data_IF_412326381133
#
_entry.id   IF_412326381133
#
_cell.length_a   1.000
_cell.length_b   1.000
_cell.length_c   1.000
_cell.angle_alpha   90.00
_cell.angle_beta   90.00
_cell.angle_gamma   90.00
#
_symmetry.space_group_name_H-M   'P 1'
#
loop_
_entity.id
_entity.type
_entity.pdbx_description
1 polymer ?
#
# COMPACT_ATOMS: atom_id res chain seq x y z
N UNK A 1 5.07 -3.54 -13.39
CA UNK A 1 4.13 -4.94 -13.43
C UNK A 1 2.72 -4.70 -13.74
N UNK A 2 1.90 -3.94 -13.13
CA UNK A 2 0.70 -3.75 -13.18
C UNK A 2 0.11 -3.54 -14.51
N UNK A 3 -0.92 -3.76 -14.89
CA UNK A 3 -2.02 -3.01 -16.09
C UNK A 3 -2.84 -2.52 -15.50
N UNK A 4 -3.52 -1.13 -15.86
CA UNK A 4 -4.78 -0.72 -15.46
C UNK A 4 -5.15 -0.87 -16.94
N UNK A 5 -6.50 -1.24 -16.66
CA UNK A 5 -7.76 -1.27 -17.31
C UNK A 5 -8.91 -0.18 -16.34
N UNK A 6 -8.98 0.74 -17.31
CA UNK A 6 -9.60 2.18 -16.54
C UNK A 6 -8.72 2.66 -15.34
N UNK A 7 -9.51 2.00 -14.38
CA UNK A 7 -9.38 2.61 -12.69
C UNK A 7 -9.10 1.22 -11.92
N UNK A 8 -9.09 0.32 -12.56
CA UNK A 8 -8.34 -1.23 -11.80
C UNK A 8 -6.94 -1.39 -12.62
N UNK A 9 -6.42 -1.92 -11.06
CA UNK A 9 -4.96 -2.85 -11.53
C UNK A 9 -4.85 -4.04 -11.72
N UNK A 10 -4.19 -4.52 -12.35
CA UNK A 10 -3.85 -6.40 -12.23
C UNK A 10 -2.65 -6.40 -12.46
N UNK A 11 -2.02 -8.02 -11.77
CA UNK A 11 -0.52 -8.21 -12.31
C UNK A 11 -0.49 -8.51 -14.09
N UNK A 12 0.49 -7.92 -14.63
CA UNK A 12 0.58 -8.45 -15.63
C UNK A 12 1.87 -9.43 -15.39
N UNK A 13 1.00 -10.72 -15.61
CA UNK A 13 2.26 -11.52 -15.63
C UNK A 13 2.84 -12.22 -16.60
N UNK A 14 2.69 -12.12 -17.77
CA UNK A 14 3.39 -12.30 -19.06
C UNK A 14 4.61 -11.58 -18.88
N UNK A 15 4.68 -10.31 -18.69
CA UNK A 15 5.73 -9.67 -18.54
C UNK A 15 6.42 -9.85 -17.04
N UNK A 16 5.32 -10.23 -16.08
CA UNK A 16 6.14 -10.67 -14.88
C UNK A 16 6.96 -12.32 -14.84
N UNK A 17 6.16 -12.98 -15.48
CA UNK A 17 7.10 -14.19 -16.15
C UNK A 17 8.40 -14.24 -17.04
N UNK A 18 8.26 -13.29 -18.22
CA UNK A 18 9.45 -12.96 -18.50
C UNK A 18 10.91 -12.30 -18.05
N UNK A 19 10.34 -11.28 -17.39
CA UNK A 19 11.17 -10.50 -16.28
C UNK A 19 12.07 -11.53 -15.29
N UNK A 20 11.29 -12.63 -14.88
CA UNK A 20 11.73 -13.93 -14.56
C UNK A 20 12.89 -15.06 -14.80
N UNK A 21 12.61 -14.85 -16.57
CA UNK A 21 13.29 -15.50 -17.21
C UNK A 21 14.42 -14.86 -17.70
N UNK A 22 14.60 -13.64 -17.29
CA UNK A 22 15.54 -12.70 -17.73
C UNK A 22 16.49 -12.87 -16.34
N UNK A 23 16.41 -13.95 -15.38
CA UNK A 23 17.40 -13.97 -14.38
C UNK A 23 17.20 -13.27 -12.46
N UNK A 24 15.68 -12.40 -12.80
CA UNK A 24 15.31 -11.90 -11.72
C UNK A 24 15.55 -13.11 -10.48
N UNK A 25 16.33 -12.66 -9.50
CA UNK A 25 16.14 -13.37 -7.99
C UNK A 25 15.15 -13.01 -7.14
N UNK A 26 14.69 -11.85 -6.96
CA UNK A 26 13.94 -12.12 -5.85
C UNK A 26 12.74 -10.92 -6.21
N UNK A 27 11.43 -10.95 -5.76
CA UNK A 27 10.30 -10.12 -6.27
C UNK A 27 10.10 -9.36 -4.86
N UNK A 28 9.96 -7.61 -4.99
CA UNK A 28 8.85 -7.40 -3.62
C UNK A 28 7.46 -7.34 -3.83
N UNK A 29 6.81 -7.90 -3.24
CA UNK A 29 5.52 -7.96 -3.24
C UNK A 29 4.37 -7.13 -2.04
N UNK A 30 3.71 -6.09 -2.51
CA UNK A 30 2.96 -5.24 -1.61
C UNK A 30 1.25 -5.97 -1.61
N UNK A 31 0.53 -6.48 -0.38
CA UNK A 31 -0.73 -7.04 -0.05
C UNK A 31 -0.80 -6.80 0.95
N UNK A 32 -1.81 -5.16 1.02
CA UNK A 32 -2.84 -4.84 -0.08
C UNK A 32 -1.39 -3.54 -0.55
N UNK A 33 -1.69 -3.29 -1.58
CA UNK A 33 -1.08 -2.76 -2.65
C UNK A 33 -0.58 -1.15 -2.08
N UNK A 34 0.01 -0.84 -1.53
CA UNK A 34 0.19 0.65 -1.95
C UNK A 34 1.07 1.08 -3.18
N UNK A 35 0.40 2.15 -3.76
CA UNK A 35 -0.23 2.86 -3.72
C UNK A 35 -1.67 2.92 -4.06
N UNK A 36 -2.18 1.47 -5.04
CA UNK A 36 -3.22 1.86 -5.56
C UNK A 36 -4.39 1.26 -4.61
N UNK A 37 -4.23 0.85 -3.36
CA UNK A 37 -5.34 0.46 -2.66
C UNK A 37 -6.39 -1.52 -3.18
N UNK A 38 -4.93 -1.45 -3.97
CA UNK A 38 -5.75 -3.35 -4.07
C UNK A 38 -5.58 -4.39 -3.09
N UNK A 39 -6.93 -5.29 -2.93
CA UNK A 39 -6.51 -6.48 -2.23
C UNK A 39 -6.22 -7.66 -2.92
N UNK A 40 -5.45 -7.97 -3.21
CA UNK A 40 -4.86 -9.21 -4.33
C UNK A 40 -5.91 -10.20 -3.30
N UNK A 41 -6.64 -11.38 -5.07
CA UNK A 41 -7.44 -12.26 -4.62
C UNK A 41 -6.40 -13.83 -4.27
N UNK A 42 -7.16 -14.43 -3.42
CA UNK A 42 -6.32 -16.04 -3.61
C UNK A 42 -5.82 -16.26 -5.23
N UNK A 43 -6.47 -16.65 -6.10
CA UNK A 43 -6.12 -17.10 -7.46
C UNK A 43 -5.38 -15.83 -7.87
N UNK A 44 -4.96 -14.64 -7.62
CA UNK A 44 -4.01 -13.70 -8.10
C UNK A 44 -2.59 -14.01 -7.66
N UNK A 45 -2.94 -14.22 -6.27
CA UNK A 45 -1.71 -14.76 -4.92
C UNK A 45 -1.07 -15.81 -5.70
N UNK A 46 -1.90 -17.12 -5.77
CA UNK A 46 -1.47 -18.17 -6.17
C UNK A 46 -0.79 -18.49 -7.41
N UNK A 47 -1.17 -17.88 -8.32
CA UNK A 47 -1.02 -17.77 -9.79
C UNK A 47 0.85 -16.87 -10.24
N UNK A 48 0.67 -15.90 -8.38
CA UNK A 48 2.19 -15.12 -8.59
C UNK A 48 2.91 -16.23 -7.69
N UNK A 49 2.73 -16.96 -6.75
CA UNK A 49 3.59 -18.10 -6.47
C UNK A 49 3.85 -19.13 -7.20
N UNK A 50 2.99 -19.51 -8.02
CA UNK A 50 3.73 -20.68 -8.76
C UNK A 50 4.67 -19.88 -10.03
N UNK A 51 4.22 -18.81 -10.14
CA UNK A 51 5.69 -18.39 -11.50
C UNK A 51 7.14 -18.26 -10.43
N UNK A 52 7.05 -17.76 -8.83
CA UNK A 52 8.41 -17.83 -8.42
C UNK A 52 8.61 -19.29 -8.26
N UNK A 53 7.94 -20.32 -7.74
CA UNK A 53 8.22 -21.40 -7.12
C UNK A 53 8.87 -21.61 -8.86
N UNK A 54 8.47 -21.75 -9.85
CA UNK A 54 8.35 -22.05 -11.28
C UNK A 54 10.68 -21.91 -11.47
N UNK A 55 10.96 -20.50 -11.50
CA UNK A 55 11.80 -19.64 -11.26
C UNK A 55 12.91 -19.90 -9.71
N UNK A 56 12.57 -20.44 -9.30
CA UNK A 56 13.60 -20.65 -8.21
C UNK A 56 13.58 -19.02 -7.31
N UNK A 57 12.61 -18.18 -7.46
CA UNK A 57 12.98 -16.85 -6.85
C UNK A 57 12.24 -15.90 -5.19
N UNK A 58 13.21 -15.75 -4.94
CA UNK A 58 12.57 -15.62 -3.35
C UNK A 58 11.36 -14.10 -4.10
N UNK A 59 10.61 -14.28 -2.79
CA UNK A 59 9.15 -13.59 -2.68
C UNK A 59 9.51 -12.64 -1.41
N UNK A 60 9.06 -11.36 -1.69
CA UNK A 60 9.23 -10.80 -0.08
C UNK A 60 8.05 -10.12 -0.34
N UNK A 61 7.39 -10.02 0.91
CA UNK A 61 5.87 -9.77 0.67
C UNK A 61 5.85 -8.74 1.38
N UNK A 62 5.67 -7.48 1.21
CA UNK A 62 5.12 -6.75 2.39
C UNK A 62 3.52 -6.60 2.51
N UNK A 63 3.29 -6.96 3.54
CA UNK A 63 1.96 -6.82 4.40
C UNK A 63 1.43 -6.13 5.52
N UNK A 64 2.22 -5.24 5.82
CA UNK A 64 1.94 -4.17 6.71
C UNK A 64 0.61 -2.94 6.74
N UNK A 65 0.04 -3.21 5.58
CA UNK A 65 -0.77 -2.88 5.64
C UNK A 65 -2.58 -4.00 5.29
N UNK A 66 -2.39 -5.55 6.25
CA UNK A 66 -2.84 -6.46 5.86
C UNK A 66 -4.44 -5.98 6.54
N UNK A 67 -4.09 -5.50 7.78
CA UNK A 67 -5.33 -5.17 8.81
C UNK A 67 -6.09 -4.23 8.08
N UNK A 68 -5.91 -3.34 7.21
CA UNK A 68 -6.74 -2.43 6.29
C UNK A 68 -7.14 -2.94 4.92
N UNK A 69 -7.58 -4.25 4.78
CA UNK A 69 -8.27 -5.03 3.79
C UNK A 69 -9.74 -4.79 4.33
N UNK A 70 -10.50 -3.87 3.19
CA UNK A 70 -11.61 -3.20 3.78
C UNK A 70 -12.91 -3.75 2.99
N UNK A 71 -12.66 -4.35 1.54
CA UNK A 71 -13.55 -4.47 0.77
C UNK A 71 -13.93 -5.78 0.52
N UNK A 72 -12.57 -6.83 1.20
CA UNK A 72 -12.65 -8.15 0.53
C UNK A 72 -11.87 -8.43 1.31
N UNK A 73 -11.92 -10.08 1.61
CA UNK A 73 -11.20 -10.93 2.34
C UNK A 73 -9.49 -10.73 1.96
N UNK A 74 -9.04 -10.53 3.22
CA UNK A 74 -7.58 -10.78 2.94
C UNK A 74 -6.81 -12.10 2.92
N UNK A 75 -6.07 -12.21 1.94
CA UNK A 75 -5.70 -13.77 1.81
C UNK A 75 -3.59 -13.51 2.47
N UNK A 76 -2.94 -13.95 3.42
CA UNK A 76 -1.48 -13.38 3.42
C UNK A 76 -0.54 -14.52 1.99
N UNK A 77 0.28 -14.29 1.80
CA UNK A 77 1.56 -15.07 1.36
C UNK A 77 1.93 -16.27 1.94
N UNK A 78 1.90 -16.32 3.32
CA UNK A 78 1.81 -17.24 4.49
C UNK A 78 0.59 -18.17 4.26
N UNK A 79 -0.13 -18.48 3.30
CA UNK A 79 -1.09 -19.24 2.85
C UNK A 79 -0.85 -20.45 2.11
N UNK A 80 0.86 -20.02 1.04
CA UNK A 80 1.10 -20.96 0.31
C UNK A 80 2.73 -22.19 0.66
N UNK A 81 2.35 -22.95 1.37
CA UNK A 81 3.66 -23.77 1.49
C UNK A 81 4.74 -24.22 0.84
N UNK A 82 4.14 -24.33 -0.83
CA UNK A 82 5.11 -24.02 -1.99
C UNK A 82 6.59 -23.30 -1.74
N UNK A 83 5.71 -21.81 -1.79
CA UNK A 83 6.87 -21.04 -1.62
C UNK A 83 8.02 -20.84 -0.28
N UNK A 84 7.52 -21.71 1.16
CA UNK A 84 8.25 -21.40 2.32
C UNK A 84 9.92 -21.21 2.02
N UNK A 85 10.20 -21.86 1.02
CA UNK A 85 11.91 -21.97 1.34
C UNK A 85 12.06 -21.11 0.75
N UNK A 86 11.56 -19.65 -0.11
CA UNK A 86 12.06 -18.37 -0.67
C UNK A 86 11.04 -17.19 -0.14
N UNK A 87 10.10 -17.91 0.99
CA UNK A 87 9.21 -16.63 1.59
C UNK A 87 9.95 -15.84 2.99
N UNK A 88 9.78 -14.57 2.24
CA UNK A 88 9.75 -13.35 3.83
C UNK A 88 8.83 -12.76 3.64
N UNK A 89 7.65 -12.93 4.73
CA UNK A 89 6.69 -11.56 5.08
C UNK A 89 7.13 -10.34 5.86
N UNK A 90 6.43 -9.31 5.12
CA UNK A 90 6.75 -8.16 6.51
C UNK A 90 5.86 -7.65 7.18
N UNK A 91 5.76 -7.89 8.17
CA UNK A 91 4.33 -6.74 8.87
C UNK A 91 5.31 -6.05 9.90
N UNK A 92 3.78 -4.96 10.20
CA UNK A 92 3.95 -4.26 11.38
C UNK A 92 3.28 -3.75 12.18
N UNK A 93 2.92 -3.37 13.50
CA UNK A 93 1.83 -2.74 14.35
C UNK A 93 2.03 -0.87 13.76
N UNK A 94 2.92 -0.29 13.14
CA UNK A 94 2.73 0.85 12.31
C UNK A 94 2.19 1.45 11.95
N UNK A 95 1.34 0.54 10.45
CA UNK A 95 -0.13 0.89 9.75
C UNK A 95 -1.06 0.77 10.72
N UNK A 96 -1.08 -0.40 11.60
CA UNK A 96 -2.65 -1.38 11.79
C UNK A 96 -2.55 -0.07 13.13
N UNK A 97 -2.18 0.11 14.24
CA UNK A 97 -2.06 0.38 15.09
C UNK A 97 -1.63 2.20 14.92
N UNK A 98 -1.27 2.86 13.84
CA UNK A 98 -0.67 4.04 13.68
C UNK A 98 0.51 4.33 14.85
N UNK A 99 1.21 3.18 14.84
CA UNK A 99 2.99 3.24 15.27
C UNK A 99 3.94 3.07 15.17
N UNK A 100 4.12 4.31 13.65
CA UNK A 100 5.05 4.31 12.84
C UNK A 100 6.68 4.90 13.71
N UNK A 101 6.19 6.00 14.61
CA UNK A 101 7.30 6.33 15.31
C UNK A 101 8.11 5.02 16.37
N UNK A 102 7.46 4.07 16.10
CA UNK A 102 8.28 2.75 17.00
C UNK A 102 9.41 2.35 16.47
N UNK A 103 9.38 2.44 15.37
CA UNK A 103 10.10 2.07 13.88
C UNK A 103 10.51 0.45 13.86
N UNK A 104 9.57 0.12 14.21
CA UNK A 104 9.41 -1.75 14.34
C UNK A 104 8.73 -2.38 13.34
N UNK A 105 8.96 -3.48 13.47
CA UNK A 105 8.34 -4.47 12.14
C UNK A 105 8.81 -5.92 12.50
N UNK A 106 8.22 -7.26 11.91
CA UNK A 106 8.30 -8.43 12.28
C UNK A 106 8.55 -9.16 10.65
N UNK A 107 9.20 -9.69 10.65
CA UNK A 107 9.66 -10.42 9.55
C UNK A 107 8.93 -12.35 9.75
N UNK A 108 8.53 -12.48 8.96
CA UNK A 108 8.12 -13.89 8.73
C UNK A 108 8.77 -14.42 8.18
N UNK A 109 9.38 -15.85 8.62
CA UNK A 109 10.26 -16.82 7.86
C UNK A 109 10.53 -17.73 7.94
N UNK A 110 9.20 -18.82 7.16
CA UNK A 110 9.08 -20.49 7.47
C UNK A 110 10.34 -21.27 7.21
N UNK A 111 11.32 -20.53 6.27
CA UNK A 111 12.53 -21.25 6.16
C UNK A 111 13.43 -21.11 7.36
N UNK A 112 13.66 -21.96 8.21
CA UNK A 112 14.14 -22.21 9.72
C UNK A 112 15.76 -21.75 9.21
N UNK A 113 16.65 -21.95 7.95
CA UNK A 113 17.59 -21.79 7.26
C UNK A 113 17.91 -20.21 6.99
N UNK A 114 17.21 -20.38 6.07
CA UNK A 114 16.39 -18.75 5.18
C UNK A 114 16.95 -18.04 6.79
N UNK A 115 16.06 -18.05 7.60
CA UNK A 115 16.09 -17.09 9.02
C UNK A 115 17.22 -17.45 9.44
N UNK A 116 17.88 -18.36 9.85
CA UNK A 116 19.34 -18.12 10.53
C UNK A 116 20.64 -17.09 9.18
N UNK A 117 20.17 -17.16 8.09
CA UNK A 117 20.60 -16.36 7.32
C UNK A 117 20.64 -14.84 7.29
N UNK A 118 19.54 -14.54 7.64
CA UNK A 118 18.73 -13.38 7.77
C UNK A 118 19.81 -12.48 9.29
N UNK A 119 18.93 -13.59 9.70
CA UNK A 119 19.30 -13.24 11.38
C UNK A 119 20.95 -12.59 11.64
N UNK A 120 21.59 -13.63 11.09
CA UNK A 120 23.37 -13.59 11.09
C UNK A 120 23.91 -12.17 10.05
N UNK A 121 22.80 -11.89 8.91
CA UNK A 121 23.56 -10.99 8.24
C UNK A 121 23.19 -9.47 9.31
N UNK A 122 21.79 -9.26 10.05
CA UNK A 122 21.68 -8.16 10.57
C UNK A 122 22.37 -8.31 11.97
N UNK A 123 22.86 -9.35 12.89
CA UNK A 123 24.01 -9.59 13.90
C UNK A 123 25.06 -8.78 13.05
N UNK A 124 25.80 -9.48 12.10
CA UNK A 124 27.00 -8.59 11.25
C UNK A 124 27.16 -7.23 11.25
N UNK A 125 25.91 -6.63 10.73
CA UNK A 125 25.89 -4.95 10.79
C UNK A 125 25.34 -4.17 12.01
N UNK A 126 25.29 -5.00 13.04
CA UNK A 126 25.02 -3.89 14.62
C UNK A 126 23.41 -3.90 13.91
N UNK A 127 22.98 -4.73 13.34
CA UNK A 127 21.04 -4.51 13.55
C UNK A 127 20.45 -4.99 14.35
N UNK A 128 20.40 -4.38 15.47
CA UNK A 128 20.11 -5.19 17.01
C UNK A 128 18.36 -4.63 16.58
N UNK A 129 17.09 -5.59 17.37
CA UNK A 129 16.13 -5.35 17.14
C UNK A 129 15.42 -4.14 18.00
N UNK A 130 14.09 -3.81 17.91
CA UNK A 130 13.47 -2.34 18.37
C UNK A 130 13.74 -2.35 19.78
N UNK A 131 13.57 -1.32 20.50
CA UNK A 131 13.99 -0.88 22.00
C UNK A 131 12.52 -1.57 22.69
N UNK A 132 12.45 -1.63 23.81
CA UNK A 132 11.84 -2.66 24.76
C UNK A 132 10.32 -1.84 24.54
N UNK A 133 10.19 -0.66 24.70
CA UNK A 133 9.07 -0.10 24.49
C UNK A 133 8.32 -0.55 23.04
N UNK A 134 9.04 -0.91 22.18
CA UNK A 134 8.30 -1.31 20.61
C UNK A 134 7.69 -2.48 20.75
N UNK A 135 8.83 -3.20 21.84
CA UNK A 135 8.31 -4.72 21.70
C UNK A 135 6.91 -5.22 22.82
N UNK A 136 6.94 -3.70 23.61
CA UNK A 136 6.04 -4.09 24.89
C UNK A 136 4.61 -3.14 24.03
N UNK A 137 4.62 -2.20 23.43
CA UNK A 137 3.78 -1.72 22.19
C UNK A 137 2.93 -2.98 21.17
N UNK A 138 4.13 -3.62 20.63
CA UNK A 138 3.83 -5.00 19.71
C UNK A 138 2.97 -5.81 20.58
N UNK A 139 3.06 -6.08 21.99
CA UNK A 139 2.81 -7.18 22.39
C UNK A 139 1.01 -6.88 22.80
N UNK A 140 1.30 -5.26 22.99
CA UNK A 140 -0.18 -4.96 23.67
C UNK A 140 -1.20 -4.32 22.63
N UNK A 141 -0.47 -4.21 21.55
CA UNK A 141 -1.56 -4.05 20.17
C UNK A 141 -2.19 -5.34 19.85
N UNK A 142 -1.18 -6.36 19.93
CA UNK A 142 -1.89 -7.39 19.13
C UNK A 142 -2.44 -8.37 20.35
N UNK A 143 -2.49 -7.90 21.55
CA UNK A 143 -3.58 -8.88 22.28
C UNK A 143 -5.05 -8.08 23.00
N UNK A 144 -4.78 -6.73 22.75
CA UNK A 144 -5.83 -5.81 23.29
C UNK A 144 -6.08 -4.46 22.37
N UNK A 145 -5.52 -5.08 20.93
CA UNK A 145 -6.15 -3.90 20.09
C UNK A 145 -7.29 -4.17 19.22
N UNK A 146 -7.76 -5.37 19.30
CA UNK A 146 -8.96 -5.66 18.40
C UNK A 146 -9.66 -4.81 17.98
N UNK A 147 -10.45 -3.95 19.24
CA UNK A 147 -11.72 -3.11 19.31
C UNK A 147 -11.27 -2.12 18.59
N UNK A 148 -10.10 -1.28 18.88
CA UNK A 148 -9.70 0.00 18.28
C UNK A 148 -9.47 -0.72 16.98
N UNK A 149 -8.61 -1.64 16.19
CA UNK A 149 -8.57 -1.82 14.53
C UNK A 149 -9.98 -2.01 13.97
N UNK A 150 -10.83 -2.63 14.45
CA UNK A 150 -12.26 -2.77 13.97
C UNK A 150 -12.91 -1.29 14.05
N UNK A 151 -13.00 -0.45 14.82
CA UNK A 151 -13.27 0.74 14.93
C UNK A 151 -12.92 1.70 13.98
N UNK A 152 -11.38 1.82 13.31
CA UNK A 152 -9.98 2.47 12.59
C UNK A 152 -10.35 2.06 11.11
N UNK A 153 -10.76 0.67 11.42
CA UNK A 153 -11.20 0.02 9.74
C UNK A 153 -12.46 0.47 9.35
N UNK A 154 -13.66 0.54 10.04
CA UNK A 154 -14.94 1.32 10.02
C UNK A 154 -14.79 2.60 9.59
N UNK A 155 -14.06 3.36 10.53
CA UNK A 155 -13.68 4.86 9.76
C UNK A 155 -12.99 5.18 8.77
N UNK A 156 -11.82 4.54 8.46
CA UNK A 156 -11.17 4.58 6.83
C UNK A 156 -12.07 4.03 5.94
N UNK A 157 -13.09 3.02 6.04
CA UNK A 157 -13.37 2.85 5.42
C UNK A 157 -15.07 4.01 5.04
N UNK A 158 -15.57 4.47 6.07
CA UNK A 158 -16.20 5.64 5.37
C UNK A 158 -15.87 7.11 5.31
N UNK A 159 -14.64 7.20 5.65
CA UNK A 159 -13.44 8.37 4.57
C UNK A 159 -13.52 7.97 3.22
N UNK A 160 -13.56 6.86 2.54
CA UNK A 160 -13.38 6.39 1.33
C UNK A 160 -14.08 6.42 0.83
N UNK A 161 -15.43 6.25 1.44
CA UNK A 161 -17.02 6.22 0.75
C UNK A 161 -17.53 7.81 0.55
N UNK A 162 -17.33 8.95 1.78
CA UNK A 162 -17.22 9.87 1.37
C UNK A 162 -16.26 10.60 0.77
N UNK A 163 -14.91 10.36 0.49
CA UNK A 163 -14.12 10.57 -0.48
C UNK A 163 -14.40 10.63 -2.04
N UNK A 164 -15.03 9.05 -2.26
CA UNK A 164 -15.12 8.95 -3.44
C UNK A 164 -16.55 9.80 -4.06
N UNK A 165 -17.67 9.98 -3.02
CA UNK A 165 -18.79 10.61 -3.51
C UNK A 165 -18.58 12.16 -3.76
N UNK A 166 -17.70 12.17 -2.92
CA UNK A 166 -16.99 13.93 -2.68
C UNK A 166 -16.53 14.82 -4.36
N UNK A 167 -15.72 13.34 -4.67
CA UNK A 167 -14.65 13.35 -5.83
C UNK A 167 -16.08 13.44 -7.10
N UNK A 168 -16.70 12.68 -6.98
CA UNK A 168 -18.09 11.59 -8.15
C UNK A 168 -18.63 13.28 -8.73
N UNK A 169 -19.01 14.02 -7.30
CA UNK A 169 -20.12 15.09 -7.00
C UNK A 169 -18.92 16.59 -7.70
N UNK A 170 -18.14 16.60 -7.13
CA UNK A 170 -17.92 18.13 -6.91
C UNK A 170 -16.09 18.18 -8.30
N UNK A 171 -15.81 16.95 -8.41
CA UNK A 171 -14.46 17.22 -9.48
C UNK A 171 -14.67 15.46 -10.70
N UNK A 172 -15.71 15.61 -11.44
CA UNK A 172 -15.73 14.06 -12.42
C UNK A 172 -14.81 13.84 -13.23
N UNK A 173 -13.95 14.80 -13.36
CA UNK A 173 -12.88 14.40 -14.60
C UNK A 173 -11.31 13.65 -13.40
N UNK A 174 -11.35 13.92 -12.40
CA UNK A 174 -11.13 13.05 -11.62
C UNK A 174 -11.16 11.55 -11.16
N UNK A 175 -10.37 11.01 -11.95
CA UNK A 175 -10.62 9.16 -11.35
C UNK A 175 -9.89 8.49 -10.22
N UNK A 176 -10.84 7.89 -9.22
CA UNK A 176 -10.56 7.32 -8.24
C UNK A 176 -10.12 6.13 -8.83
N UNK A 177 -9.20 5.22 -8.34
CA UNK A 177 -8.75 3.88 -8.30
C UNK A 177 -9.66 2.96 -7.78
N UNK A 178 -10.38 2.24 -8.44
CA UNK A 178 -11.15 0.98 -7.53
C UNK A 178 -10.59 1.00 -6.13
N UNK A 179 -10.96 1.15 -4.96
CA UNK A 179 -10.48 1.22 -3.67
C UNK A 179 -10.88 -0.46 -2.64
N UNK A 180 -10.16 -0.84 -2.38
CA UNK A 180 -9.99 -2.16 -1.83
C UNK A 180 -9.49 -2.35 -0.40
N UNK A 181 -8.60 -1.52 -0.37
CA UNK A 181 -7.93 -1.60 1.29
C UNK A 181 -7.12 -0.35 1.63
N UNK A 182 -6.34 -0.28 2.32
CA UNK A 182 -5.22 0.52 2.80
C UNK A 182 -5.60 1.75 3.77
N UNK A 183 -5.76 2.90 3.60
CA UNK A 183 -5.81 3.93 4.25
C UNK A 183 -5.19 5.46 3.27
N UNK A 184 -4.69 4.58 1.78
CA UNK A 184 -4.78 6.03 1.15
C UNK A 184 -5.22 5.41 -0.41
N UNK A 185 -5.48 6.20 -1.36
CA UNK A 185 -6.42 6.31 -2.56
C UNK A 185 -5.21 6.37 -3.39
N UNK A 186 -5.77 6.14 -4.49
CA UNK A 186 -4.90 6.58 -6.00
C UNK A 186 -5.81 7.74 -6.84
N UNK A 187 -5.29 8.52 -7.07
CA UNK A 187 -6.34 9.51 -7.30
C UNK A 187 -4.97 9.69 -8.89
N UNK A 188 -6.11 9.69 -10.27
CA UNK A 188 -5.94 10.15 -11.43
C UNK A 188 -6.39 11.48 -11.95
N UNK A 189 -4.85 12.16 -11.81
CA UNK A 189 -5.46 13.80 -11.89
C UNK A 189 -5.14 14.41 -13.33
N UNK A 190 -4.55 13.41 -14.55
CA UNK A 190 -4.39 14.15 -16.12
C UNK A 190 -5.49 14.79 -16.41
N UNK A 191 -6.63 15.32 -15.62
CA UNK A 191 -8.07 16.23 -16.67
C UNK A 191 -6.94 17.54 -16.14
N UNK A 192 -6.10 17.61 -14.95
CA UNK A 192 -4.95 19.33 -14.85
C UNK A 192 -4.86 19.01 -16.65
N UNK A 193 -4.04 18.23 -17.09
CA UNK A 193 -3.04 18.41 -18.40
C UNK A 193 -1.66 19.45 -17.86
N UNK A 194 -1.42 18.48 -15.80
CA UNK A 194 -0.07 19.42 -15.62
C UNK A 194 0.77 18.12 -14.67
N UNK A 195 2.00 18.04 -14.89
CA UNK A 195 2.71 17.36 -14.43
C UNK A 195 2.39 16.74 -12.84
N UNK A 196 2.63 15.72 -11.84
CA UNK A 196 2.66 15.43 -10.88
C UNK A 196 3.23 16.38 -9.73
N UNK A 197 4.64 16.94 -9.94
CA UNK A 197 5.21 17.66 -9.40
C UNK A 197 4.19 19.45 -9.39
N UNK A 198 3.99 19.68 -10.65
CA UNK A 198 2.90 20.90 -10.48
C UNK A 198 1.91 20.86 -9.94
N UNK A 199 0.82 19.92 -9.66
CA UNK A 199 0.23 19.43 -9.41
C UNK A 199 -0.01 19.97 -7.90
N UNK A 200 1.29 18.97 -6.95
CA UNK A 200 1.47 18.80 -5.43
C UNK A 200 2.25 20.23 -5.19
N UNK A 201 2.69 21.11 -5.82
CA UNK A 201 3.35 22.50 -5.48
C UNK A 201 1.93 23.53 -5.67
N UNK A 202 0.40 23.62 -6.77
CA UNK A 202 0.31 24.18 -6.46
C UNK A 202 -1.01 24.29 -5.20
N UNK A 203 -1.46 22.51 -4.95
CA UNK A 203 -1.85 21.99 -4.23
C UNK A 203 -0.97 22.74 -2.84
N UNK A 204 -0.27 22.60 -2.52
CA UNK A 204 0.84 22.73 -1.28
C UNK A 204 0.61 24.28 -1.28
N UNK A 205 1.09 25.24 -2.07
CA UNK A 205 1.52 27.00 -1.98
C UNK A 205 -0.07 27.56 -2.28
N UNK A 206 -0.95 27.37 -3.31
CA UNK A 206 -2.23 27.95 -3.15
C UNK A 206 -3.31 27.31 -2.19
N UNK A 207 -2.68 26.34 -2.00
CA UNK A 207 -4.02 25.44 -1.31
C UNK A 207 -3.90 24.95 -0.01
N UNK A 208 -2.59 25.06 0.24
CA UNK A 208 -2.09 24.55 1.71
C UNK A 208 -2.54 22.70 1.95
N UNK A 209 -2.84 22.20 1.16
CA UNK A 209 -2.66 20.70 0.40
C UNK A 209 -1.35 19.83 0.29
N UNK A 210 -1.00 19.40 0.80
CA UNK A 210 0.05 18.18 0.40
C UNK A 210 -0.54 16.72 0.15
N UNK A 211 -0.32 16.34 -0.86
CA UNK A 211 -0.22 14.98 -1.49
C UNK A 211 0.85 14.26 -1.96
N UNK A 212 0.67 12.85 -1.82
CA UNK A 212 1.82 12.44 -2.38
C UNK A 212 1.73 12.42 -3.96
N UNK A 213 3.47 12.93 -4.56
CA UNK A 213 3.58 12.86 -5.85
C UNK A 213 3.58 11.23 -6.43
N UNK A 214 3.01 11.21 -7.51
CA UNK A 214 2.76 9.88 -8.24
C UNK A 214 4.07 9.20 -9.01
N UNK A 215 4.31 10.64 -9.49
CA UNK A 215 5.85 10.08 -10.07
C UNK A 215 7.07 9.28 -9.51
N UNK A 216 6.96 9.73 -8.14
CA UNK A 216 7.91 8.60 -7.46
C UNK A 216 7.45 7.49 -6.99
N UNK A 217 6.23 6.71 -8.07
CA UNK A 217 5.99 5.18 -8.04
C UNK A 217 6.17 4.78 -9.41
N UNK A 218 6.83 5.19 -10.62
CA UNK A 218 7.09 5.18 -11.58
C UNK A 218 6.61 5.98 -12.91
N UNK A 219 7.17 5.79 -13.62
CA UNK A 219 6.87 6.44 -14.84
C UNK A 219 5.96 6.75 -15.58
N UNK A 220 5.35 5.31 -15.41
CA UNK A 220 3.36 5.14 -15.68
C UNK A 220 2.35 5.91 -14.88
N UNK A 221 3.05 6.16 -13.51
CA UNK A 221 2.50 7.36 -12.04
C UNK A 221 2.36 8.45 -12.34
N UNK A 222 2.94 9.12 -13.69
CA UNK A 222 2.41 10.24 -13.99
C UNK A 222 1.31 11.28 -13.95
N UNK A 223 0.90 12.06 -13.38
CA UNK A 223 -0.54 12.45 -13.11
C UNK A 223 -1.24 12.02 -12.10
N UNK A 224 -0.42 11.30 -11.24
CA UNK A 224 -1.47 10.88 -10.07
C UNK A 224 -0.49 10.85 -9.01
N UNK A 225 -2.00 10.88 -7.83
CA UNK A 225 -1.67 11.90 -6.41
C UNK A 225 -2.25 10.16 -6.04
N UNK A 226 -1.20 10.66 -4.76
CA UNK A 226 -1.65 9.80 -3.01
C UNK A 226 -2.32 10.04 -2.21
N UNK A 227 -3.54 9.81 -1.80
CA UNK A 227 -4.67 10.63 -1.28
C UNK A 227 -4.42 10.07 0.35
N UNK A 228 -4.17 10.97 1.23
CA UNK A 228 -4.39 9.69 2.69
C UNK A 228 -6.11 10.17 3.87
N UNK A 229 -6.28 9.37 3.80
CA UNK A 229 -7.85 9.20 3.89
C UNK A 229 -7.91 8.96 5.38
N UNK A 230 -6.73 8.74 6.09
CA UNK A 230 -6.56 7.89 7.24
C UNK A 230 -6.36 9.45 8.26
N UNK A 231 -7.30 10.01 8.68
CA UNK A 231 -7.08 11.61 9.32
C UNK A 231 -8.86 11.45 9.88
N UNK A 232 -8.80 12.68 10.50
CA UNK A 232 -10.06 13.04 11.01
C UNK A 232 -11.00 13.43 9.92
N UNK A 233 -12.32 13.32 9.79
CA UNK A 233 -13.43 13.66 8.56
C UNK A 233 -13.56 15.31 8.50
N UNK A 234 -13.33 16.21 9.60
CA UNK A 234 -13.37 17.64 9.82
C UNK A 234 -12.12 17.91 8.72
N UNK A 235 -10.56 17.92 8.77
CA UNK A 235 -9.46 17.58 7.74
C UNK A 235 -9.51 17.06 6.62
N UNK A 236 -10.22 15.49 6.40
CA UNK A 236 -10.88 15.19 5.30
C UNK A 236 -11.43 16.15 4.07
N UNK A 237 -12.52 16.52 4.93
CA UNK A 237 -13.23 17.14 4.10
C UNK A 237 -13.06 18.39 3.86
N UNK A 238 -12.08 19.14 4.69
CA UNK A 238 -11.46 20.89 4.32
C UNK A 238 -10.00 20.90 3.37
N UNK A 239 -9.48 19.30 3.40
CA UNK A 239 -8.81 19.05 2.30
C UNK A 239 -9.30 18.89 0.52
N UNK A 240 -10.79 18.12 0.89
CA UNK A 240 -11.45 17.62 -0.73
C UNK A 240 -12.06 19.18 -0.63
N UNK A 241 -12.59 19.92 -0.36
CA UNK A 241 -13.27 21.39 -0.65
C UNK A 241 -12.14 22.24 -1.51
N UNK A 242 -10.55 22.56 -0.71
CA UNK A 242 -9.69 23.29 -1.09
C UNK A 242 -9.28 22.57 -2.87
N UNK A 243 -8.93 21.27 -2.67
CA UNK A 243 -9.15 20.40 -3.91
C UNK A 243 -9.87 20.74 -5.13
N UNK A 244 -11.18 20.96 -4.75
CA UNK A 244 -12.59 21.28 -5.37
C UNK A 244 -12.45 22.41 -5.83
N UNK A 245 -11.61 23.19 -5.09
CA UNK A 245 -11.76 24.92 -5.43
C UNK A 245 -10.64 25.17 -6.64
N UNK A 246 -9.40 24.25 -6.08
CA UNK A 246 -8.40 24.08 -7.32
C UNK A 246 -8.54 23.49 -9.04
N UNK A 247 -9.76 22.49 -8.80
CA UNK A 247 -10.61 21.74 -9.71
C UNK A 247 -11.16 23.21 -10.58
N UNK A 248 -12.20 23.76 -10.00
CA UNK A 248 -12.84 24.67 -10.21
C UNK A 248 -12.19 25.77 -10.95
N UNK A 249 -11.11 25.97 -10.98
CA UNK A 249 -9.94 26.98 -11.84
C UNK A 249 -9.47 26.42 -12.60
N UNK A 250 -8.98 25.15 -13.14
CA UNK A 250 -7.43 24.79 -13.54
C UNK A 250 -8.47 23.69 -14.94
N UNK A 251 -9.64 22.96 -14.32
CA UNK A 251 -10.35 22.16 -14.73
C UNK A 251 -11.56 22.33 -15.61
N UNK A 252 -11.66 22.87 -16.92
CA UNK A 252 -12.55 23.22 -17.63
C UNK A 252 -13.32 22.10 -18.61
#
# INVERSE_FOLDING_TARGET
MCIRDSNYFTINYERFEDELKNGVKAVMFCNPHNPVGRVWTEEELRKLVELCVKYDVYLLSDEVHADYALTRNYTTLGKFPEIYDKLIIYTAISKSFNMAGLVSSCLIIPNVELKKQVVADFESRWMFGPCDLAFTAMEAAYTYGDTWMDEARAYVKANADATEKFIAERMPKVQVTKYEGTFLMWLDMNCYGLTSEKITEILAKEYGVALGDGSHYGKDAEGFMRFNIGCARETLMKGLELMAAMYDKYVK
#
